data_IF_265693508788
#
_entry.id   IF_265693508788
#
_cell.length_a   1.000
_cell.length_b   1.000
_cell.length_c   1.000
_cell.angle_alpha   90.00
_cell.angle_beta   90.00
_cell.angle_gamma   90.00
#
_symmetry.space_group_name_H-M   'P 1'
#
loop_
_entity.id
_entity.type
_entity.pdbx_description
1 polymer ?
#
# COMPACT_ATOMS: atom_id res chain seq x y z
N UNK A 1 -3.45 -8.24 -25.89
CA UNK A 1 -3.72 -7.32 -26.01
C UNK A 1 -3.92 -7.54 -24.02
N UNK A 2 -3.66 -6.55 -23.67
CA UNK A 2 -3.28 -6.81 -22.66
C UNK A 2 -4.61 -6.48 -21.66
N UNK A 3 -4.50 -7.13 -20.34
CA UNK A 3 -5.89 -7.12 -19.43
C UNK A 3 -6.00 -5.68 -19.47
N UNK A 4 -7.40 -5.70 -19.42
CA UNK A 4 -8.17 -4.20 -19.12
C UNK A 4 -8.60 -4.14 -17.51
N UNK A 5 -7.67 -3.94 -16.95
CA UNK A 5 -8.02 -3.94 -15.58
C UNK A 5 -8.65 -2.65 -14.90
N UNK A 6 -9.76 -2.76 -14.28
CA UNK A 6 -10.53 -1.36 -14.10
C UNK A 6 -10.96 -1.54 -12.58
N UNK A 7 -10.22 -2.05 -11.82
CA UNK A 7 -10.45 -2.21 -10.04
C UNK A 7 -9.22 -2.64 -8.74
N UNK A 8 -8.44 -2.29 -7.73
CA UNK A 8 -7.94 -2.87 -7.43
C UNK A 8 -8.55 -3.82 -6.16
N UNK A 9 -8.12 -4.62 -5.80
CA UNK A 9 -8.55 -5.51 -4.54
C UNK A 9 -7.13 -5.41 -3.69
N UNK A 10 -7.66 -5.14 -2.48
CA UNK A 10 -6.44 -4.40 -1.41
C UNK A 10 -6.65 -5.27 -0.08
N UNK A 11 -5.68 -6.47 0.55
CA UNK A 11 -5.77 -7.08 1.53
C UNK A 11 -5.01 -6.16 2.30
N UNK A 12 -5.74 -5.60 3.87
CA UNK A 12 -5.51 -4.66 5.01
C UNK A 12 -4.57 -5.97 5.45
N UNK A 13 -3.37 -5.36 6.42
CA UNK A 13 -2.71 -5.47 7.41
C UNK A 13 -3.55 -6.28 8.58
N UNK A 14 -4.01 -7.78 9.47
CA UNK A 14 -4.65 -8.21 10.33
C UNK A 14 -4.22 -6.93 11.22
N UNK A 15 -4.98 -6.48 12.16
CA UNK A 15 -4.86 -6.02 13.56
C UNK A 15 -5.40 -6.48 14.44
N UNK A 16 -4.97 -6.71 15.71
CA UNK A 16 -5.05 -7.04 16.98
C UNK A 16 -6.03 -6.14 17.54
N UNK A 17 -7.58 -6.84 17.60
CA UNK A 17 -8.70 -6.00 18.58
C UNK A 17 -9.54 -5.56 17.66
N UNK A 18 -11.05 -5.68 17.38
CA UNK A 18 -11.84 -5.38 16.11
C UNK A 18 -12.07 -3.64 16.35
N UNK A 19 -11.61 -2.72 17.57
CA UNK A 19 -11.83 -1.45 17.77
C UNK A 19 -10.62 -0.83 16.40
N UNK A 20 -9.52 -0.98 16.40
CA UNK A 20 -8.10 -0.53 16.61
C UNK A 20 -8.17 -1.18 14.76
N UNK A 21 -8.65 -2.17 14.23
CA UNK A 21 -9.00 -3.11 12.88
C UNK A 21 -9.62 -2.20 12.31
N UNK A 22 -10.92 -2.07 12.64
CA UNK A 22 -11.60 -0.74 12.16
C UNK A 22 -11.40 0.70 12.28
N UNK A 23 -10.58 0.88 12.74
CA UNK A 23 -9.86 2.60 12.90
C UNK A 23 -8.95 2.41 12.05
N UNK A 24 -7.96 1.66 12.10
CA UNK A 24 -7.04 1.04 10.76
C UNK A 24 -7.98 1.20 9.01
N UNK A 25 -8.64 0.28 9.40
CA UNK A 25 -9.40 0.29 8.01
C UNK A 25 -9.93 2.12 6.97
N UNK A 26 -11.02 2.35 8.26
CA UNK A 26 -11.72 3.69 7.68
C UNK A 26 -10.48 4.76 7.64
N UNK A 27 -8.91 4.45 8.58
CA UNK A 27 -8.18 5.31 8.05
C UNK A 27 -7.58 5.10 6.32
N UNK A 28 -7.16 3.64 6.18
CA UNK A 28 -7.07 3.15 5.00
C UNK A 28 -7.73 3.76 3.94
N UNK A 29 -9.01 3.51 4.12
CA UNK A 29 -9.88 3.92 2.97
C UNK A 29 -9.97 5.28 2.42
N UNK A 30 -9.83 6.00 3.79
CA UNK A 30 -9.92 7.47 3.39
C UNK A 30 -8.39 7.97 2.73
N UNK A 31 -7.82 7.24 3.29
CA UNK A 31 -6.16 7.70 2.45
C UNK A 31 -6.16 6.96 1.04
N UNK A 32 -6.68 5.71 0.58
CA UNK A 32 -6.50 5.83 -0.54
C UNK A 32 -7.51 6.51 -1.49
N UNK A 33 -8.79 6.93 -1.13
CA UNK A 33 -9.36 7.77 -1.57
C UNK A 33 -8.95 9.13 -2.25
N UNK A 34 -8.18 9.39 -1.07
CA UNK A 34 -7.08 10.83 -1.35
C UNK A 34 -6.24 10.65 -2.77
N UNK A 35 -5.38 9.42 -2.36
CA UNK A 35 -4.47 9.65 -2.95
C UNK A 35 -4.92 8.97 -4.57
N UNK A 36 -5.89 7.75 -5.03
CA UNK A 36 -6.07 7.54 -6.58
C UNK A 36 -7.16 8.42 -6.62
N UNK A 37 -7.71 9.38 -6.12
CA UNK A 37 -9.15 10.54 -6.56
C UNK A 37 -10.51 9.83 -7.01
N UNK A 38 -10.63 8.83 -6.42
CA UNK A 38 -11.81 7.92 -6.76
C UNK A 38 -12.65 8.87 -5.90
N UNK A 39 -14.35 8.27 -6.12
CA UNK A 39 -15.16 8.72 -5.13
C UNK A 39 -15.55 7.69 -3.78
N UNK A 40 -15.87 7.93 -2.94
CA UNK A 40 -16.12 7.65 -1.45
C UNK A 40 -16.85 5.92 -2.09
N UNK A 41 -17.91 6.34 -2.52
CA UNK A 41 -18.78 4.97 -3.13
C UNK A 41 -18.40 4.00 -3.43
N UNK A 42 -16.78 4.33 -4.58
CA UNK A 42 -16.63 3.32 -5.23
C UNK A 42 -15.25 2.56 -4.52
N UNK A 43 -15.28 2.82 -2.83
CA UNK A 43 -14.44 1.90 -2.58
C UNK A 43 -15.18 1.37 -1.60
N UNK A 44 -15.35 -0.08 -1.89
CA UNK A 44 -16.14 -0.57 -0.69
C UNK A 44 -14.90 -1.75 0.35
N UNK A 45 -15.63 -1.74 1.20
CA UNK A 45 -14.93 -2.82 2.14
C UNK A 45 -15.90 -4.25 3.04
N UNK A 46 -15.12 -5.06 2.57
CA UNK A 46 -15.54 -6.63 3.05
C UNK A 46 -14.14 -7.15 4.12
N UNK A 47 -14.65 -8.19 4.93
CA UNK A 47 -13.44 -8.87 5.45
C UNK A 47 -12.38 -8.89 5.65
N UNK A 48 -11.34 -7.56 5.69
CA UNK A 48 -10.11 -6.86 5.87
C UNK A 48 -10.10 -6.59 4.47
N UNK A 49 -10.29 -6.84 3.35
CA UNK A 49 -10.22 -6.13 2.25
C UNK A 49 -10.77 -5.25 1.86
N UNK A 50 -10.30 -4.15 0.84
CA UNK A 50 -10.84 -3.37 0.24
C UNK A 50 -10.77 -2.78 -0.91
N UNK A 51 -11.80 -2.83 -1.96
CA UNK A 51 -11.97 -2.68 -3.31
C UNK A 51 -12.27 -1.15 -4.00
N UNK A 52 -11.21 -0.90 -4.76
CA UNK A 52 -11.57 0.30 -5.37
C UNK A 52 -11.95 0.60 -7.18
N UNK A 53 -12.54 0.88 -7.26
CA UNK A 53 -13.39 1.11 -8.94
C UNK A 53 -12.86 2.41 -9.06
N UNK A 54 -11.70 2.04 -10.28
CA UNK A 54 -10.87 3.43 -10.83
C UNK A 54 -11.18 3.38 -12.39
N UNK A 55 -11.32 2.30 -12.68
CA UNK A 55 -11.23 2.32 -14.35
C UNK A 55 -10.44 1.93 -14.98
N UNK A 56 -10.09 1.91 -16.14
CA UNK A 56 -8.98 1.24 -17.25
C UNK A 56 -7.84 2.05 -17.17
N UNK A 57 -7.85 3.15 -17.08
CA UNK A 57 -7.12 4.57 -17.29
C UNK A 57 -6.36 4.70 -15.70
N UNK A 58 -6.92 4.55 -15.14
CA UNK A 58 -6.07 5.57 -14.12
C UNK A 58 -5.83 4.27 -12.68
N UNK A 59 -6.13 2.51 -13.39
CA UNK A 59 -5.79 1.32 -12.72
C UNK A 59 -4.22 1.33 -12.41
N UNK A 60 -2.90 1.74 -13.63
CA UNK A 60 -2.10 1.66 -13.58
C UNK A 60 -1.53 2.85 -12.14
N UNK A 61 -1.72 4.26 -12.49
CA UNK A 61 -1.71 4.64 -11.24
C UNK A 61 -1.92 4.27 -9.67
N UNK A 62 -3.31 4.05 -9.88
CA UNK A 62 -4.04 3.57 -8.16
C UNK A 62 -2.90 2.63 -7.82
N UNK A 63 -2.63 1.56 -8.41
CA UNK A 63 -1.43 0.11 -8.40
C UNK A 63 -0.06 1.00 -8.05
N UNK A 64 0.56 1.72 -8.12
CA UNK A 64 1.79 2.33 -7.85
C UNK A 64 1.23 3.57 -7.02
N UNK A 65 0.52 4.16 -6.25
CA UNK A 65 -0.28 5.09 -5.41
C UNK A 65 0.18 3.85 -4.15
N UNK A 66 -1.13 2.72 -4.16
CA UNK A 66 -1.22 1.58 -2.97
C UNK A 66 0.00 0.95 -2.65
N UNK A 67 1.11 1.16 -3.64
CA UNK A 67 1.91 0.05 -3.37
C UNK A 67 3.20 0.82 -2.13
N UNK A 68 2.66 2.05 -2.32
CA UNK A 68 3.58 3.08 -0.94
C UNK A 68 2.45 3.19 0.31
N UNK A 69 1.76 2.77 0.43
CA UNK A 69 0.20 2.88 1.33
C UNK A 69 0.87 1.58 2.56
N UNK A 70 1.12 2.40 3.68
CA UNK A 70 1.07 1.36 4.55
C UNK A 70 -0.14 1.01 5.29
N UNK A 71 -0.42 -0.64 6.17
CA UNK A 71 -1.69 -0.87 6.25
C UNK A 71 -2.29 -1.78 5.40
N UNK A 72 -1.19 -1.76 4.12
CA UNK A 72 -1.86 -2.76 3.16
C UNK A 72 -0.56 -4.28 3.19
N UNK A 73 -0.86 -5.08 3.18
CA UNK A 73 -0.31 -6.37 3.20
C UNK A 73 0.04 -7.09 1.56
N UNK A 74 -1.06 -6.63 0.66
CA UNK A 74 -1.25 -7.34 -0.50
C UNK A 74 -2.27 -6.20 -1.00
N UNK A 75 -2.07 -6.69 -2.59
CA UNK A 75 -2.88 -6.06 -3.34
C UNK A 75 -2.73 -6.71 -4.97
N UNK A 76 -4.06 -6.24 -5.68
CA UNK A 76 -4.30 -7.06 -7.04
C UNK A 76 -5.01 -6.04 -7.76
N UNK A 77 -4.65 -6.43 -9.05
CA UNK A 77 -5.15 -5.29 -10.30
C UNK A 77 -6.64 -6.04 -10.64
N UNK A 78 -7.70 -6.05 -10.60
CA UNK A 78 -9.02 -7.01 -11.01
C UNK A 78 -9.91 -6.88 -12.05
N UNK A 79 -10.38 -7.60 -12.40
CA UNK A 79 -11.58 -6.78 -13.36
C UNK A 79 -12.97 -6.80 -12.57
N UNK A 80 -13.57 -6.28 -12.53
CA UNK A 80 -14.73 -5.87 -11.71
C UNK A 80 -15.87 -6.22 -13.13
N UNK A 81 -17.10 -7.08 -12.03
CA UNK A 81 -18.40 -7.71 -13.12
C UNK A 81 -19.71 -7.20 -12.44
N UNK A 82 -20.70 -6.80 -13.04
CA UNK A 82 -21.88 -7.16 -12.21
C UNK A 82 -23.02 -8.46 -12.01
N UNK A 83 -22.54 -9.17 -12.74
CA UNK A 83 -23.07 -10.19 -13.07
C UNK A 83 -22.63 -11.77 -12.72
N UNK A 84 -22.70 -12.81 -13.02
CA UNK A 84 -21.77 -14.12 -12.97
C UNK A 84 -22.00 -14.24 -14.36
N UNK A 85 -22.24 -13.89 -15.24
CA UNK A 85 -22.35 -14.35 -16.85
C UNK A 85 -21.75 -13.35 -17.18
N UNK A 86 -21.52 -11.96 -16.94
CA UNK A 86 -20.51 -10.74 -17.82
C UNK A 86 -18.87 -11.09 -16.74
N UNK A 87 -18.81 -12.05 -15.67
CA UNK A 87 -17.87 -12.44 -14.88
C UNK A 87 -17.06 -13.52 -16.04
N UNK A 88 -18.03 -14.01 -16.73
CA UNK A 88 -17.28 -15.54 -16.87
C UNK A 88 -17.09 -15.42 -18.75
N UNK A 89 -17.33 -13.97 -19.18
CA UNK A 89 -16.78 -13.47 -20.14
C UNK A 89 -15.16 -12.91 -20.48
N UNK A 90 -15.29 -12.03 -19.48
CA UNK A 90 -14.07 -11.39 -19.10
C UNK A 90 -12.90 -12.81 -18.91
N UNK A 91 -13.18 -13.96 -17.80
CA UNK A 91 -12.27 -15.08 -18.42
C UNK A 91 -12.08 -15.70 -19.35
N UNK A 92 -13.29 -15.76 -19.84
CA UNK A 92 -13.05 -16.31 -21.47
C UNK A 92 -11.89 -15.71 -22.33
N UNK A 93 -12.50 -14.22 -22.24
CA UNK A 93 -11.68 -13.30 -22.60
C UNK A 93 -10.29 -12.88 -22.73
N UNK A 94 -9.82 -13.23 -21.32
CA UNK A 94 -8.73 -13.49 -20.58
C UNK A 94 -7.73 -14.44 -20.88
N UNK A 95 -8.19 -15.63 -21.00
CA UNK A 95 -7.61 -17.30 -21.19
C UNK A 95 -7.32 -17.07 -22.69
N UNK A 96 -8.54 -16.16 -23.71
CA UNK A 96 -8.09 -16.66 -25.39
C UNK A 96 -6.91 -15.46 -25.29
N UNK A 97 -6.88 -14.45 -24.89
CA UNK A 97 -5.91 -13.34 -24.74
C UNK A 97 -4.61 -13.99 -24.70
N UNK A 98 -4.22 -15.14 -23.28
CA UNK A 98 -3.14 -15.21 -23.00
C UNK A 98 -2.46 -16.69 -23.81
N UNK A 99 -3.53 -17.57 -24.64
CA UNK A 99 -3.20 -18.38 -25.29
C UNK A 99 -2.79 -19.52 -24.19
N UNK A 100 -3.57 -19.62 -23.19
CA UNK A 100 -3.18 -20.54 -22.15
C UNK A 100 -4.29 -21.91 -22.68
N UNK A 101 -3.72 -23.68 -22.25
CA UNK A 101 -4.36 -24.19 -22.50
C UNK A 101 -5.03 -24.90 -21.30
N UNK A 102 -4.66 -24.43 -20.46
CA UNK A 102 -5.32 -24.85 -18.70
C UNK A 102 -5.92 -23.43 -17.75
N UNK A 103 -6.16 -23.58 -17.11
CA UNK A 103 -6.79 -23.03 -16.24
C UNK A 103 -6.90 -23.33 -14.48
N UNK A 104 -6.83 -22.58 -13.78
CA UNK A 104 -7.59 -22.96 -12.08
C UNK A 104 -7.95 -21.67 -11.72
N UNK A 105 -9.50 -21.50 -11.44
CA UNK A 105 -10.40 -20.67 -11.18
C UNK A 105 -10.59 -21.20 -9.33
N UNK A 106 -9.91 -20.28 -8.24
CA UNK A 106 -10.18 -20.50 -7.00
C UNK A 106 -11.41 -19.31 -6.32
N UNK A 107 -12.13 -19.38 -5.10
CA UNK A 107 -12.82 -18.49 -4.81
C UNK A 107 -11.59 -18.00 -3.44
N UNK A 108 -11.97 -16.80 -3.59
CA UNK A 108 -11.18 -15.81 -2.46
C UNK A 108 -12.10 -15.53 -1.07
N UNK A 109 -13.20 -15.59 -1.37
CA UNK A 109 -14.53 -15.63 -0.01
C UNK A 109 -15.53 -16.65 -0.30
N UNK A 110 -16.44 -16.38 0.67
CA UNK A 110 -17.18 -17.50 0.79
C UNK A 110 -18.64 -17.22 0.27
N UNK A 111 -18.86 -16.15 -0.47
CA UNK A 111 -19.93 -15.72 -1.60
C UNK A 111 -19.65 -15.91 -2.99
N UNK A 112 -18.46 -16.43 -3.05
CA UNK A 112 -18.18 -17.13 -4.37
C UNK A 112 -17.85 -18.34 -4.40
N UNK A 113 -17.88 -19.36 -3.57
CA UNK A 113 -17.78 -20.82 -3.33
C UNK A 113 -18.71 -21.77 -4.00
N UNK A 114 -20.21 -21.09 -4.47
CA UNK A 114 -21.53 -21.88 -5.16
C UNK A 114 -20.94 -21.43 -6.57
N UNK A 115 -20.50 -20.27 -6.39
CA UNK A 115 -20.38 -19.41 -8.17
C UNK A 115 -19.11 -20.10 -9.07
N UNK A 116 -18.12 -20.60 -8.39
CA UNK A 116 -16.61 -20.61 -8.88
C UNK A 116 -16.97 -22.21 -9.92
N UNK A 117 -17.63 -23.32 -9.17
CA UNK A 117 -18.06 -24.51 -9.91
C UNK A 117 -18.84 -24.23 -11.03
N UNK A 118 -19.64 -23.36 -11.06
CA UNK A 118 -20.45 -23.39 -12.12
C UNK A 118 -19.73 -22.03 -13.07
N UNK A 119 -19.60 -21.59 -12.98
CA UNK A 119 -18.38 -20.80 -13.92
C UNK A 119 -17.36 -21.78 -14.72
N UNK A 120 -16.90 -22.31 -13.86
CA UNK A 120 -16.05 -23.20 -14.40
C UNK A 120 -16.05 -24.34 -15.45
N UNK A 121 -17.42 -25.03 -14.98
CA UNK A 121 -17.89 -26.15 -15.90
C UNK A 121 -18.70 -25.08 -17.38
N UNK A 122 -19.17 -23.69 -16.96
CA UNK A 122 -19.66 -23.08 -18.07
C UNK A 122 -18.56 -22.64 -19.00
N UNK A 123 -17.33 -22.23 -18.70
CA UNK A 123 -16.11 -22.11 -19.24
C UNK A 123 -16.10 -23.71 -20.21
N UNK A 124 -15.66 -24.80 -19.33
CA UNK A 124 -15.01 -25.71 -20.43
C UNK A 124 -16.44 -26.34 -21.30
N UNK A 125 -17.41 -25.79 -21.02
CA UNK A 125 -18.59 -26.38 -22.24
C UNK A 125 -18.51 -25.55 -23.56
N UNK A 126 -17.93 -24.19 -23.50
CA UNK A 126 -17.77 -23.16 -24.41
C UNK A 126 -16.53 -23.34 -24.88
N UNK A 127 -15.60 -23.76 -24.35
CA UNK A 127 -14.05 -23.80 -25.09
C UNK A 127 -13.32 -25.38 -25.05
N UNK A 128 -11.97 -25.19 -25.30
CA UNK A 128 -11.91 -26.64 -25.12
C UNK A 128 -11.03 -27.26 -24.33
N UNK A 129 -10.50 -26.14 -23.48
CA UNK A 129 -9.54 -25.54 -21.73
C UNK A 129 -10.21 -26.59 -21.18
N UNK A 130 -8.46 -27.07 -20.53
CA UNK A 130 -8.53 -28.11 -19.52
C UNK A 130 -8.48 -26.88 -18.01
N UNK A 131 -9.21 -27.96 -16.83
CA UNK A 131 -9.05 -27.23 -15.61
C UNK A 131 -7.80 -28.07 -15.07
N UNK A 132 -6.58 -27.27 -14.43
CA UNK A 132 -5.47 -27.94 -13.85
C UNK A 132 -5.02 -26.93 -12.77
N UNK A 133 -5.28 -27.84 -11.72
CA UNK A 133 -4.71 -26.97 -10.48
C UNK A 133 -3.30 -26.75 -10.25
N UNK A 134 -2.18 -27.42 -10.75
CA UNK A 134 -1.19 -27.10 -10.78
C UNK A 134 -0.30 -26.28 -12.00
N UNK A 135 -0.67 -26.89 -13.38
CA UNK A 135 -0.47 -25.87 -14.51
C UNK A 135 -1.16 -24.96 -14.93
N UNK A 136 -2.15 -24.52 -14.76
CA UNK A 136 -3.21 -23.73 -15.63
C UNK A 136 -3.13 -22.43 -14.68
N UNK A 137 -3.42 -20.94 -15.90
CA UNK A 137 -3.08 -19.93 -15.01
C UNK A 137 -4.21 -19.91 -13.39
N UNK A 138 -3.81 -19.19 -12.67
CA UNK A 138 -3.86 -18.73 -11.65
C UNK A 138 -4.65 -17.67 -11.26
N UNK A 139 -6.07 -17.99 -11.31
CA UNK A 139 -7.18 -16.59 -11.20
C UNK A 139 -7.55 -17.07 -9.70
N UNK A 140 -8.33 -16.08 -9.15
CA UNK A 140 -9.29 -15.97 -8.54
C UNK A 140 -10.38 -15.36 -8.55
N UNK A 141 -11.58 -15.48 -7.84
CA UNK A 141 -12.73 -14.95 -7.60
C UNK A 141 -13.19 -14.56 -6.36
N UNK A 142 -13.23 -13.33 -6.53
CA UNK A 142 -13.75 -12.36 -5.20
C UNK A 142 -15.56 -11.69 -5.34
N UNK A 143 -16.27 -11.51 -4.25
CA UNK A 143 -17.76 -10.37 -4.25
C UNK A 143 -17.49 -10.02 -3.06
N UNK A 144 -18.03 -8.24 -3.41
CA UNK A 144 -18.24 -7.28 -2.65
C UNK A 144 -18.96 -6.13 -3.22
N UNK A 145 -20.04 -5.74 -2.55
CA UNK A 145 -20.53 -4.83 -3.08
C UNK A 145 -21.96 -5.17 -4.20
N UNK A 146 -22.14 -6.26 -4.48
CA UNK A 146 -23.06 -6.38 -5.62
C UNK A 146 -21.92 -7.39 -6.59
N UNK A 147 -20.56 -6.78 -6.80
CA UNK A 147 -19.96 -6.75 -8.24
C UNK A 147 -18.86 -8.39 -7.32
N UNK A 148 -18.67 -8.61 -8.80
CA UNK A 148 -17.61 -9.92 -8.90
C UNK A 148 -16.35 -9.83 -9.46
N UNK A 149 -14.89 -9.68 -8.46
CA UNK A 149 -14.00 -9.84 -8.71
C UNK A 149 -12.92 -10.49 -9.48
N UNK A 150 -12.33 -10.93 -10.53
CA UNK A 150 -11.29 -11.64 -11.06
C UNK A 150 -9.79 -11.21 -10.81
N UNK A 151 -9.30 -11.59 -10.00
CA UNK A 151 -7.85 -11.42 -9.59
C UNK A 151 -6.64 -12.52 -9.98
N UNK A 152 -5.89 -11.99 -10.29
CA UNK A 152 -4.38 -12.69 -10.64
C UNK A 152 -3.71 -13.28 -9.39
N UNK A 153 -2.25 -12.88 -9.80
CA UNK A 153 -1.39 -12.58 -9.15
C UNK A 153 -1.24 -11.64 -8.06
N UNK A 154 -0.98 -11.64 -6.46
CA UNK A 154 -0.96 -10.59 -5.42
C UNK A 154 0.70 -10.25 -5.60
N UNK A 155 0.28 -8.35 -5.23
CA UNK A 155 1.91 -7.74 -4.87
C UNK A 155 2.16 -7.59 -4.23
N UNK A 156 2.88 -7.51 -3.54
CA UNK A 156 3.41 -7.17 -1.75
C UNK A 156 3.05 -5.93 -1.68
N UNK A 157 2.35 -5.13 -0.05
CA UNK A 157 2.46 -4.25 -0.10
C UNK A 157 3.94 -4.21 1.18
N UNK A 158 3.55 -3.18 1.59
CA UNK A 158 3.88 -2.61 3.03
C UNK A 158 3.91 -3.12 3.98
N UNK A 159 2.73 -3.28 4.36
CA UNK A 159 2.40 -3.53 5.72
C UNK A 159 1.94 -2.65 6.68
N UNK A 160 1.88 -3.10 8.02
CA UNK A 160 1.75 -2.22 8.47
C UNK A 160 0.43 -1.75 9.34
N UNK A 161 0.11 -0.45 9.58
CA UNK A 161 -0.81 0.14 10.43
C UNK A 161 -0.86 1.67 9.11
N UNK A 162 -2.12 1.93 9.12
CA UNK A 162 -2.45 3.58 7.91
C UNK A 162 -1.37 4.16 8.61
N UNK A 163 -0.77 5.49 7.86
CA UNK A 163 -0.26 6.38 8.52
C UNK A 163 -1.06 7.08 9.24
N UNK A 164 -0.88 7.47 10.63
CA UNK A 164 -2.25 8.62 10.90
C UNK A 164 -2.96 7.39 12.44
N UNK A 165 -2.36 6.53 12.36
CA UNK A 165 -3.15 5.59 13.33
C UNK A 165 -2.81 6.16 14.46
N UNK A 166 -1.72 5.96 14.71
CA UNK A 166 -0.32 6.55 15.76
C UNK A 166 -0.47 7.96 15.85
N UNK A 167 -0.31 8.78 17.27
CA UNK A 167 0.44 9.79 17.48
C UNK A 167 1.76 9.81 16.46
N UNK A 168 1.91 11.55 16.30
CA UNK A 168 3.23 11.93 15.62
C UNK A 168 4.68 11.40 16.16
N UNK A 169 5.43 11.22 15.52
CA UNK A 169 6.63 11.02 16.29
C UNK A 169 8.13 12.05 15.43
N UNK A 170 8.40 12.81 16.79
CA UNK A 170 9.65 13.09 15.81
C UNK A 170 10.98 12.28 15.43
N UNK A 171 11.78 12.90 14.06
CA UNK A 171 12.98 11.96 13.59
C UNK A 171 13.81 12.15 13.56
N UNK A 172 14.85 11.98 14.10
CA UNK A 172 16.42 13.31 13.76
C UNK A 172 17.07 12.52 12.62
N UNK A 173 16.90 13.26 11.68
CA UNK A 173 17.36 12.65 9.99
C UNK A 173 18.78 13.18 9.97
N UNK A 174 19.68 12.27 9.13
CA UNK A 174 20.42 12.92 8.89
C UNK A 174 21.08 11.62 7.32
N UNK A 175 22.21 11.92 6.79
CA UNK A 175 22.22 11.22 5.00
C UNK A 175 22.37 9.66 5.22
N UNK A 176 22.21 9.04 6.62
CA UNK A 176 22.46 7.73 6.91
C UNK A 176 21.46 7.31 6.18
N UNK A 177 21.21 5.96 5.89
CA UNK A 177 20.44 4.99 5.71
C UNK A 177 19.75 4.11 6.83
N UNK A 178 20.55 4.59 7.87
CA UNK A 178 19.39 3.74 8.81
C UNK A 178 18.74 4.77 9.67
N UNK A 179 18.70 6.41 9.62
CA UNK A 179 18.24 7.75 9.77
C UNK A 179 17.13 7.12 9.46
N UNK A 180 16.60 7.33 7.83
CA UNK A 180 15.75 7.00 7.26
C UNK A 180 15.15 5.32 7.07
N UNK A 181 15.73 4.26 7.23
CA UNK A 181 15.11 3.22 8.15
C UNK A 181 14.35 2.53 9.25
N UNK A 182 15.25 3.79 10.25
CA UNK A 182 14.01 3.51 11.60
C UNK A 182 12.98 4.42 11.08
N UNK A 183 12.85 5.62 10.87
CA UNK A 183 11.60 6.58 9.76
C UNK A 183 10.58 5.88 9.27
N UNK A 184 11.30 5.30 8.24
CA UNK A 184 10.13 4.50 7.40
C UNK A 184 9.18 3.54 8.18
N UNK A 185 10.35 2.84 9.76
CA UNK A 185 10.02 1.52 10.66
C UNK A 185 8.72 2.02 11.26
N UNK A 186 9.02 3.42 11.60
CA UNK A 186 7.91 4.23 12.43
C UNK A 186 6.84 4.39 11.64
N UNK A 187 6.75 5.21 10.85
CA UNK A 187 6.01 5.29 10.16
C UNK A 187 5.04 3.57 10.11
N UNK A 188 6.22 2.67 8.75
CA UNK A 188 5.14 1.57 9.17
C UNK A 188 4.22 0.75 9.96
N UNK A 189 4.53 1.49 11.77
CA UNK A 189 4.00 1.26 12.55
C UNK A 189 2.83 2.27 12.94
N UNK A 190 2.23 3.21 11.73
CA UNK A 190 1.14 4.10 12.05
C UNK A 190 1.32 5.26 12.68
N UNK A 191 2.78 5.72 12.73
CA UNK A 191 3.23 6.94 13.30
C UNK A 191 3.44 8.26 12.28
N UNK A 192 2.61 8.72 12.41
CA UNK A 192 3.35 10.09 11.40
C UNK A 192 4.98 10.60 11.49
N UNK A 193 5.82 11.01 10.89
CA UNK A 193 7.26 11.34 11.21
C UNK A 193 7.09 12.93 11.07
N UNK A 194 7.95 14.03 11.63
CA UNK A 194 8.25 15.04 12.10
C UNK A 194 10.06 14.96 11.67
N UNK A 195 10.73 15.42 10.65
CA UNK A 195 11.61 15.27 10.63
C UNK A 195 12.22 16.65 11.30
N UNK A 196 13.46 16.53 11.56
CA UNK A 196 14.33 17.12 12.56
C UNK A 196 15.66 16.88 11.93
N UNK A 197 16.18 17.95 10.94
CA UNK A 197 17.72 18.26 10.54
C UNK A 197 18.57 19.58 11.34
N UNK A 198 19.66 18.54 11.91
CA UNK A 198 20.82 19.74 11.82
C UNK A 198 21.61 19.95 10.96
N UNK A 199 21.52 21.39 11.26
CA UNK A 199 22.57 21.48 9.37
C UNK A 199 24.14 21.92 9.82
N UNK A 200 24.92 20.98 9.68
CA UNK A 200 26.33 20.65 10.10
C UNK A 200 27.18 22.06 8.61
N UNK A 201 26.61 21.49 7.34
CA UNK A 201 27.64 21.94 5.79
C UNK A 201 26.67 21.95 4.91
N UNK A 202 25.05 22.45 5.22
CA UNK A 202 24.49 22.62 3.94
C UNK A 202 23.00 21.43 3.53
N UNK A 203 22.14 22.17 3.45
CA UNK A 203 20.68 21.55 3.18
C UNK A 203 20.42 20.13 1.94
N UNK A 204 21.09 20.11 0.93
CA UNK A 204 20.79 19.82 -0.02
C UNK A 204 20.81 18.12 0.14
N UNK A 205 20.99 17.67 0.59
CA UNK A 205 21.02 16.34 1.20
C UNK A 205 19.98 15.70 1.97
N UNK A 206 19.78 16.86 3.16
CA UNK A 206 18.56 16.90 3.99
C UNK A 206 17.50 16.36 2.81
N UNK A 207 17.08 17.50 2.07
CA UNK A 207 15.87 17.39 1.22
C UNK A 207 15.58 16.52 0.28
N UNK A 208 16.70 15.69 -0.02
CA UNK A 208 16.54 14.44 -0.61
C UNK A 208 15.77 13.56 0.05
N UNK A 209 16.14 12.69 1.15
CA UNK A 209 15.31 12.60 2.04
C UNK A 209 14.75 12.49 2.51
N UNK A 210 14.32 13.98 3.37
CA UNK A 210 12.86 14.40 3.37
C UNK A 210 11.30 14.11 2.55
N UNK A 211 12.01 14.09 1.40
CA UNK A 211 11.39 14.05 -0.17
C UNK A 211 11.10 12.63 -0.10
N UNK A 212 11.81 11.81 0.16
CA UNK A 212 11.87 9.87 0.02
C UNK A 212 10.75 9.83 1.19
N UNK A 213 11.34 10.21 2.49
CA UNK A 213 10.24 9.92 3.62
C UNK A 213 8.70 10.32 3.40
N UNK A 214 8.54 11.60 2.47
CA UNK A 214 7.15 12.03 2.39
C UNK A 214 6.33 11.56 1.10
N UNK A 215 7.22 10.73 0.48
CA UNK A 215 6.31 10.16 -0.80
C UNK A 215 5.64 9.11 -0.12
N UNK A 216 6.31 8.02 1.21
CA UNK A 216 5.40 7.03 1.89
C UNK A 216 3.77 8.05 2.63
N UNK A 217 4.07 9.03 2.20
CA UNK A 217 2.55 9.87 3.46
C UNK A 217 1.82 10.34 2.08
N UNK A 218 1.48 9.76 1.16
CA UNK A 218 0.50 10.31 -0.24
C UNK A 218 -0.76 9.28 0.57
N UNK A 219 -1.67 10.33 0.51
CA UNK A 219 -3.73 10.49 0.97
C UNK A 219 -3.55 10.19 2.40
N UNK A 220 -2.17 10.63 3.25
CA UNK A 220 -2.26 10.70 4.62
C UNK A 220 -2.42 12.44 4.85
N UNK A 221 -3.21 12.78 5.63
CA UNK A 221 -3.00 14.03 6.35
C UNK A 221 -2.49 13.83 7.21
N UNK A 222 -0.79 14.60 6.81
CA UNK A 222 0.14 14.41 8.08
C UNK A 222 1.20 16.36 7.74
N UNK A 223 1.15 16.52 8.49
CA UNK A 223 1.74 18.17 8.59
C UNK A 223 3.20 17.46 7.78
N UNK A 224 3.37 18.28 6.48
CA UNK A 224 4.56 17.97 6.10
C UNK A 224 5.55 19.04 6.16
N UNK A 225 5.66 19.00 7.74
CA UNK A 225 6.97 20.25 8.09
C UNK A 225 8.15 19.40 8.28
N UNK A 226 9.22 20.10 7.83
CA UNK A 226 10.56 19.59 8.44
C UNK A 226 10.80 20.94 9.51
N UNK A 227 11.76 20.60 10.00
CA UNK A 227 12.88 21.28 10.82
C UNK A 227 13.82 21.49 10.08
N UNK A 228 14.38 22.70 10.28
CA UNK A 228 15.91 22.67 10.46
C UNK A 228 16.62 23.73 11.46
N UNK A 229 17.71 22.56 11.90
CA UNK A 229 17.93 23.14 13.05
C UNK A 229 19.63 23.85 13.04
N UNK A 230 19.67 25.05 12.83
CA UNK A 230 21.56 25.53 12.30
C UNK A 230 22.23 24.51 13.36
N UNK A 231 23.32 24.54 13.36
CA UNK A 231 24.25 23.56 14.04
C UNK A 231 25.63 23.71 14.23
N UNK A 232 26.28 24.20 13.02
CA UNK A 232 27.90 24.48 12.87
C UNK A 232 28.37 25.35 13.79
N UNK A 233 27.92 26.94 14.38
CA UNK A 233 28.71 27.21 15.17
C UNK A 233 28.38 26.75 16.39
N UNK A 234 27.51 25.77 16.92
CA UNK A 234 27.22 24.88 18.23
C UNK A 234 28.43 23.51 18.35
N UNK A 235 28.58 23.15 16.66
CA UNK A 235 29.06 21.74 16.84
C UNK A 235 30.64 22.44 16.91
N UNK A 236 31.35 23.88 16.37
CA UNK A 236 32.29 24.16 16.81
C UNK A 236 32.86 24.64 17.86
N UNK A 237 32.06 25.02 18.32
CA UNK A 237 32.23 25.17 20.05
C UNK A 237 32.57 24.06 20.83
N UNK A 238 31.75 23.00 20.33
CA UNK A 238 31.59 21.42 21.14
C UNK A 238 32.57 20.75 20.80
N UNK A 239 33.11 21.13 19.43
CA UNK A 239 34.69 20.48 19.49
C UNK A 239 36.05 20.74 20.02
N UNK A 240 35.91 22.47 20.40
CA UNK A 240 37.57 23.19 20.97
C UNK A 240 37.22 22.63 22.50
N UNK A 241 35.97 22.49 23.19
CA UNK A 241 35.41 22.00 24.36
C UNK A 241 35.67 20.09 25.14
N UNK A 242 34.80 19.82 24.26
CA UNK A 242 34.47 18.48 24.52
C UNK A 242 35.46 16.93 24.43
N UNK A 243 36.69 17.33 23.27
CA UNK A 243 37.39 16.71 23.40
C UNK A 243 36.90 15.35 22.48
N UNK A 244 37.67 14.24 23.19
CA UNK A 244 37.05 12.92 22.91
C UNK A 244 35.52 12.52 22.89
N UNK A 245 34.78 13.52 23.72
CA UNK A 245 33.38 13.24 24.13
C UNK A 245 32.27 13.97 23.28
N UNK A 246 32.72 14.53 21.93
CA UNK A 246 32.21 15.63 21.09
C UNK A 246 30.80 14.94 20.59
N UNK A 247 31.04 13.61 20.40
CA UNK A 247 29.90 13.47 19.28
C UNK A 247 28.71 12.81 20.65
N UNK A 248 29.19 11.97 21.88
CA UNK A 248 28.02 12.48 22.65
C UNK A 248 27.58 13.55 23.43
N UNK A 249 28.38 14.63 23.30
CA UNK A 249 27.65 15.78 23.98
C UNK A 249 26.85 16.28 23.08
N UNK A 250 26.89 15.93 21.60
CA UNK A 250 26.06 16.62 20.71
C UNK A 250 25.03 15.89 20.51
N UNK A 251 24.92 14.30 20.81
CA UNK A 251 23.98 13.54 20.15
C UNK A 251 22.76 14.17 21.51
N UNK A 252 23.52 13.83 22.95
CA UNK A 252 22.69 14.39 23.83
C UNK A 252 22.39 15.88 23.92
N UNK A 253 22.62 17.11 23.02
CA UNK A 253 21.93 18.13 22.64
C UNK A 253 20.91 18.03 21.68
N UNK A 254 21.19 17.12 20.81
CA UNK A 254 20.23 17.61 19.78
C UNK A 254 18.94 16.56 20.21
N UNK A 255 19.35 15.28 21.12
CA UNK A 255 18.08 14.61 21.62
C UNK A 255 17.23 15.37 22.56
N UNK A 256 17.90 16.79 23.29
CA UNK A 256 17.13 17.71 24.16
C UNK A 256 16.22 18.79 23.31
N UNK A 257 17.04 19.24 22.15
CA UNK A 257 15.93 20.15 21.25
C UNK A 257 15.25 19.99 20.61
N UNK A 258 15.07 18.48 20.60
CA UNK A 258 14.26 17.40 19.55
C UNK A 258 12.85 17.53 20.48
#
# INVERSE_FOLDING_TARGET
MTMKWDSLVIWTTPIRGPRRASKNREMLKKQITEATGVNREDVISKEGKIFVLTGEESINEAAKTVRKHFGISYFTKALSANSKEEITEKILEEINSSKEASFDLKPLSRDVKRDVPEIKRKIVELTELVISPKNGAKMYLERAGGLYFLCTEREKGPGGRALGSESPLVSILNDSEYSFLSSWSVMRKGHPVIPVFFDFHGRQVATRVIREIFSWSIGAEIDRKAIFIPYSDTLDEISQIAGRRVCHICRRIMYLVS
#
